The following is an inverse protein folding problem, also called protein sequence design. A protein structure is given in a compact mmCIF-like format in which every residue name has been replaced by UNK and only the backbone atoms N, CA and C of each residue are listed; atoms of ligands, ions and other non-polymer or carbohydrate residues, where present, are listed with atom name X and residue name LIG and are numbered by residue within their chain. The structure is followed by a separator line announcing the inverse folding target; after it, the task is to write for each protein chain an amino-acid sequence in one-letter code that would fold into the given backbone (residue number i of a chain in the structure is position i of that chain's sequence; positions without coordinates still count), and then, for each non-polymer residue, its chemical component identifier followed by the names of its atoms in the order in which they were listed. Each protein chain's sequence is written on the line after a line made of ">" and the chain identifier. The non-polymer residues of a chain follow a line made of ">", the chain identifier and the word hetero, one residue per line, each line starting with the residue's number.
data_IF_010089399711
#
_entry.id   IF_010089399711
#
_cell.length_a   1.000
_cell.length_b   1.000
_cell.length_c   1.000
_cell.angle_alpha   90.00
_cell.angle_beta   90.00
_cell.angle_gamma   90.00
#
_symmetry.space_group_name_H-M   'P 1'
#
loop_
_entity.id
_entity.type
_entity.pdbx_description
1 polymer ?
#
# COMPACT_ATOMS: atom_id res chain seq x y z
N UNK A 1 6.41 24.46 8.24
CA UNK A 1 5.50 24.92 7.47
C UNK A 1 5.12 24.15 6.21
N UNK A 2 6.52 24.02 5.58
CA UNK A 2 6.12 23.57 4.19
C UNK A 2 5.94 22.14 4.14
N UNK A 3 6.81 21.31 5.36
CA UNK A 3 6.38 19.45 5.21
C UNK A 3 4.95 19.35 5.88
N UNK A 4 4.05 20.23 6.55
CA UNK A 4 2.72 19.71 7.16
C UNK A 4 1.73 19.61 5.48
N UNK A 5 2.20 20.95 5.07
CA UNK A 5 1.50 20.96 3.44
C UNK A 5 1.64 20.18 2.70
N UNK A 6 3.05 19.55 2.61
CA UNK A 6 3.54 18.42 1.58
C UNK A 6 3.04 17.22 2.32
N UNK A 7 2.67 16.91 3.59
CA UNK A 7 2.19 16.01 4.20
C UNK A 7 0.04 15.83 4.22
N UNK A 8 -0.03 16.95 4.33
CA UNK A 8 -1.43 17.40 3.62
C UNK A 8 -1.63 16.88 2.45
N UNK A 9 -0.81 17.76 0.96
CA UNK A 9 -1.29 16.84 0.09
C UNK A 9 -0.95 15.28 -0.44
N UNK A 10 -0.07 14.67 0.30
CA UNK A 10 0.07 13.55 0.17
C UNK A 10 -1.17 12.39 0.86
N UNK A 11 -1.52 13.30 1.95
CA UNK A 11 -2.86 12.33 2.53
C UNK A 11 -3.87 12.17 1.70
N UNK A 12 -4.08 13.54 0.99
CA UNK A 12 -5.62 13.74 -0.19
C UNK A 12 -5.31 12.88 -1.25
N UNK A 13 -4.18 13.15 -2.08
CA UNK A 13 -3.54 11.75 -3.01
C UNK A 13 -3.28 10.34 -2.62
N UNK A 14 -3.17 10.09 -1.19
CA UNK A 14 -3.43 8.48 -0.94
C UNK A 14 -5.25 8.50 -0.71
N UNK A 15 -5.67 9.50 0.16
CA UNK A 15 -7.44 8.91 0.53
C UNK A 15 -8.23 8.99 -0.90
N UNK A 16 -7.62 9.30 -2.32
CA UNK A 16 -8.23 9.61 -3.02
C UNK A 16 -7.90 8.28 -4.04
N UNK A 17 -6.88 7.76 -3.91
CA UNK A 17 -5.87 6.99 -4.60
C UNK A 17 -6.73 5.41 -4.41
N UNK A 18 -6.55 5.11 -2.75
CA UNK A 18 -7.02 3.95 -2.46
C UNK A 18 -8.24 3.28 -2.69
N UNK A 19 -8.95 3.88 -2.86
CA UNK A 19 -10.13 3.17 -3.45
C UNK A 19 -10.33 3.52 -5.13
N UNK A 20 -9.74 3.76 -5.76
CA UNK A 20 -9.41 3.35 -7.14
C UNK A 20 -8.67 2.63 -7.13
N UNK A 21 -8.29 1.33 -8.24
CA UNK A 21 -7.73 0.40 -8.74
C UNK A 21 -6.70 0.93 -9.17
N UNK A 22 -5.62 1.95 -8.82
CA UNK A 22 -4.85 2.33 -9.48
C UNK A 22 -3.75 2.53 -8.38
N UNK A 23 -2.57 1.89 -8.50
CA UNK A 23 -1.74 1.96 -6.95
C UNK A 23 -1.37 3.50 -6.43
N UNK A 24 -1.65 3.68 -4.99
CA UNK A 24 -1.77 4.73 -4.41
C UNK A 24 -0.32 5.19 -4.34
N UNK A 25 0.42 4.13 -4.07
CA UNK A 25 2.16 4.03 -3.88
C UNK A 25 2.70 4.83 -4.95
N UNK A 26 2.42 4.17 -5.98
CA UNK A 26 2.49 5.28 -7.36
C UNK A 26 2.31 6.41 -7.19
N UNK A 27 1.27 7.03 -7.22
CA UNK A 27 0.77 8.63 -7.20
C UNK A 27 1.73 8.95 -6.58
N UNK A 28 1.63 8.41 -4.48
CA UNK A 28 2.46 9.42 -4.11
C UNK A 28 3.72 9.16 -3.88
N UNK A 29 4.68 8.53 -4.78
CA UNK A 29 5.88 8.68 -5.11
C UNK A 29 6.32 9.61 -6.32
N UNK A 30 5.21 9.61 -7.49
CA UNK A 30 5.29 10.68 -8.20
C UNK A 30 5.08 12.11 -7.98
N UNK A 31 3.94 12.54 -7.38
CA UNK A 31 3.43 13.53 -6.03
C UNK A 31 4.42 13.94 -5.38
N UNK A 32 5.02 12.94 -4.84
CA UNK A 32 5.79 13.24 -3.65
C UNK A 32 7.40 13.71 -4.06
N UNK A 33 7.34 13.25 -5.28
CA UNK A 33 9.14 13.86 -5.89
C UNK A 33 8.75 15.15 -6.72
N UNK A 34 7.52 15.64 -7.18
CA UNK A 34 7.11 16.27 -7.64
C UNK A 34 6.96 17.72 -6.46
N UNK A 35 6.48 17.25 -5.49
CA UNK A 35 6.88 18.31 -4.24
C UNK A 35 8.24 18.71 -3.53
N UNK A 36 8.87 17.55 -3.86
CA UNK A 36 10.54 17.53 -2.90
C UNK A 36 10.04 16.68 -1.29
N UNK A 37 9.19 16.13 -1.46
CA UNK A 37 8.72 15.00 -0.13
C UNK A 37 9.17 14.05 -0.30
N UNK A 38 10.72 13.42 -0.21
CA UNK A 38 11.27 12.52 -0.38
C UNK A 38 12.18 11.60 1.05
N UNK A 39 12.70 10.86 0.59
CA UNK A 39 13.65 10.42 2.12
C UNK A 39 12.94 9.69 3.13
N UNK A 40 13.33 9.19 4.15
CA UNK A 40 12.99 8.41 4.84
C UNK A 40 11.69 8.56 5.84
N UNK A 41 11.48 10.25 6.37
CA UNK A 41 10.55 10.51 7.00
C UNK A 41 9.61 10.90 5.76
N UNK A 42 9.32 10.48 5.04
CA UNK A 42 8.26 10.21 3.98
C UNK A 42 7.96 9.38 3.64
N UNK A 43 8.99 8.59 3.56
CA UNK A 43 8.55 6.34 3.47
C UNK A 43 7.90 6.01 4.77
N UNK A 44 7.90 6.71 5.89
CA UNK A 44 7.60 6.32 6.91
C UNK A 44 5.95 6.48 7.07
N UNK A 45 6.02 8.12 6.81
CA UNK A 45 4.66 9.19 6.94
C UNK A 45 3.61 7.81 5.89
N UNK A 46 4.02 8.02 4.54
CA UNK A 46 3.20 6.85 3.36
C UNK A 46 2.97 5.71 3.99
N UNK A 47 3.34 4.75 5.21
CA UNK A 47 2.78 3.71 5.88
C UNK A 47 1.64 3.96 6.74
N UNK A 48 2.12 5.59 7.61
CA UNK A 48 1.17 5.63 8.55
C UNK A 48 0.30 6.14 7.85
N UNK A 49 -0.17 6.89 6.68
CA UNK A 49 -1.02 7.18 5.98
C UNK A 49 -1.97 5.81 5.39
N UNK A 50 -1.07 5.20 4.76
CA UNK A 50 -1.72 3.61 4.02
C UNK A 50 -2.20 2.90 5.20
N UNK A 51 -2.35 2.73 6.73
CA UNK A 51 -2.25 2.33 7.70
C UNK A 51 -3.82 3.39 8.12
N UNK A 52 -3.74 4.29 8.10
CA UNK A 52 -5.02 5.54 8.59
C UNK A 52 -5.87 5.01 7.20
N UNK A 53 -5.45 5.33 5.77
CA UNK A 53 -6.91 4.78 5.23
C UNK A 53 -7.18 3.33 5.26
N UNK A 54 -6.64 2.22 5.36
CA UNK A 54 -7.02 0.93 6.29
C UNK A 54 -8.22 0.94 7.20
N UNK A 55 -7.97 1.59 8.13
CA UNK A 55 -8.51 1.70 9.38
C UNK A 55 -9.91 2.58 9.24
N UNK A 56 -9.97 3.32 7.94
CA UNK A 56 -10.94 4.13 8.10
C UNK A 56 -11.92 3.23 7.37
N UNK A 57 -11.65 2.18 6.30
CA UNK A 57 -12.27 1.27 5.78
C UNK A 57 -13.11 0.40 6.65
N UNK A 58 -12.18 -0.08 7.51
CA UNK A 58 -12.63 -1.14 8.71
C UNK A 58 -14.04 -0.46 9.37
N UNK A 59 -13.66 0.91 9.87
CA UNK A 59 -14.85 1.46 10.58
C UNK A 59 -16.05 1.72 10.21
N UNK A 60 -15.94 2.43 8.66
CA UNK A 60 -16.93 2.29 7.75
C UNK A 60 -17.44 0.99 7.60
N UNK A 61 -17.17 0.18 7.23
CA UNK A 61 -17.50 -1.09 7.03
C UNK A 61 -17.59 -2.24 8.46
N UNK A 62 -17.54 -1.53 9.45
CA UNK A 62 -17.46 -2.60 10.64
C UNK A 62 -18.22 -3.74 10.63
N UNK A 63 -19.58 -3.56 10.44
CA UNK A 63 -20.58 -4.46 10.78
C UNK A 63 -20.36 -5.48 9.63
N UNK A 64 -19.67 -4.97 8.06
CA UNK A 64 -19.87 -6.24 7.20
C UNK A 64 -18.60 -7.46 7.53
N UNK A 65 -17.29 -6.26 8.52
CA UNK A 65 -16.13 -6.81 9.09
C UNK A 65 -16.58 -7.89 10.07
N UNK A 66 -17.56 -7.40 11.22
CA UNK A 66 -18.12 -8.68 11.94
C UNK A 66 -19.20 -9.61 11.69
N UNK A 67 -19.74 -9.25 11.20
CA UNK A 67 -20.42 -10.64 10.01
C UNK A 67 -19.39 -11.52 9.33
N UNK A 68 -18.43 -11.39 8.58
CA UNK A 68 -17.48 -11.57 8.29
C UNK A 68 -16.78 -12.82 9.69
N UNK A 69 -16.35 -11.66 10.57
CA UNK A 69 -15.91 -12.54 11.61
C UNK A 69 -16.51 -13.68 12.61
N UNK A 70 -17.97 -13.50 12.36
CA UNK A 70 -18.83 -14.19 13.09
C UNK A 70 -18.94 -15.82 12.52
N UNK A 71 -18.19 -16.77 13.44
CA UNK A 71 -18.15 -18.45 12.94
C UNK A 71 -19.62 -18.78 12.86
N UNK A 72 -20.51 -18.60 13.12
CA UNK A 72 -21.61 -19.12 12.83
C UNK A 72 -21.71 -18.98 11.39
N UNK A 73 -21.22 -17.79 10.99
CA UNK A 73 -21.96 -18.13 9.41
C UNK A 73 -20.96 -18.38 8.26
N UNK A 74 -19.36 -19.26 8.50
CA UNK A 74 -18.32 -19.58 8.20
C UNK A 74 -18.75 -20.26 7.18
N UNK A 75 -19.68 -21.60 7.02
CA UNK A 75 -19.78 -22.76 6.26
C UNK A 75 -21.04 -22.05 5.42
N UNK A 76 -21.75 -20.74 5.45
CA UNK A 76 -22.73 -20.62 4.43
C UNK A 76 -22.82 -20.33 3.51
N UNK A 77 -23.37 -20.77 2.55
CA UNK A 77 -22.70 -21.37 1.15
C UNK A 77 -23.28 -19.94 -0.08
N UNK A 78 -24.30 -18.92 1.39
CA UNK A 78 -24.31 -17.64 0.39
C UNK A 78 -24.26 -16.49 1.15
N UNK A 79 -22.88 -15.82 0.47
CA UNK A 79 -22.98 -14.49 1.08
C UNK A 79 -20.84 -14.52 1.42
N UNK A 80 -20.30 -13.09 1.64
CA UNK A 80 -18.77 -13.23 1.85
C UNK A 80 -18.50 -13.94 3.21
N UNK A 81 -18.03 -15.02 3.05
CA UNK A 81 -17.67 -16.25 4.27
C UNK A 81 -15.71 -15.56 4.22
N UNK A 82 -15.50 -15.89 5.38
CA UNK A 82 -13.54 -15.82 5.63
C UNK A 82 -13.04 -16.78 5.20
N UNK A 83 -13.70 -18.12 4.81
CA UNK A 83 -13.40 -18.98 3.46
C UNK A 83 -12.90 -18.82 2.29
N UNK A 84 -14.31 -18.46 1.69
CA UNK A 84 -14.28 -17.72 0.40
C UNK A 84 -13.52 -16.71 0.06
N UNK A 85 -12.98 -15.74 1.08
CA UNK A 85 -12.13 -15.03 0.80
C UNK A 85 -10.51 -15.41 1.03
N UNK A 86 -10.42 -16.74 2.04
CA UNK A 86 -9.05 -17.01 2.03
C UNK A 86 -8.75 -17.98 0.87
N UNK A 87 -10.00 -18.56 0.37
CA UNK A 87 -9.51 -19.23 -0.96
C UNK A 87 -9.18 -18.25 -2.20
N UNK A 88 -9.95 -17.17 -2.50
CA UNK A 88 -9.90 -16.34 -3.02
C UNK A 88 -8.15 -15.59 -3.16
N UNK A 89 -7.49 -15.64 -1.55
CA UNK A 89 -6.47 -14.69 -1.36
C UNK A 89 -5.72 -15.86 -2.16
N UNK A 90 -5.32 -17.15 -2.12
CA UNK A 90 -5.16 -18.44 -2.40
C UNK A 90 -3.74 -18.13 -3.89
N UNK A 91 -4.58 -17.95 -5.06
CA UNK A 91 -3.66 -17.64 -6.12
C UNK A 91 -2.75 -16.54 -5.89
N UNK A 92 -2.70 -15.17 -5.16
CA UNK A 92 -2.66 -14.16 -4.96
C UNK A 92 -1.00 -15.08 -3.86
N UNK A 93 -1.65 -15.23 -2.82
CA UNK A 93 -0.70 -15.65 -1.80
C UNK A 93 0.78 -16.98 -2.97
N UNK A 94 0.32 -17.41 -3.57
CA UNK A 94 1.21 -18.60 -4.10
C UNK A 94 1.88 -17.61 -5.12
N UNK A 95 1.45 -16.79 -5.99
CA UNK A 95 1.87 -16.30 -7.06
C UNK A 95 2.93 -15.38 -6.43
N UNK A 96 2.19 -14.41 -5.70
CA UNK A 96 3.66 -13.23 -4.85
C UNK A 96 5.06 -14.46 -4.13
N UNK A 97 4.48 -15.27 -3.50
CA UNK A 97 5.72 -16.38 -3.12
C UNK A 97 6.61 -17.05 -4.26
N UNK A 98 5.95 -17.22 -5.31
CA UNK A 98 6.88 -17.43 -6.53
C UNK A 98 7.40 -16.33 -6.89
N UNK A 99 6.87 -15.42 -7.33
CA UNK A 99 7.27 -14.22 -7.74
C UNK A 99 8.42 -13.41 -6.78
N UNK A 100 8.27 -14.02 -5.71
CA UNK A 100 9.26 -13.19 -4.63
C UNK A 100 10.69 -13.79 -4.80
N UNK A 101 11.08 -14.78 -5.35
CA UNK A 101 12.25 -14.93 -5.49
C UNK A 101 12.72 -14.60 -6.97
N UNK A 102 11.72 -13.91 -7.80
CA UNK A 102 12.42 -13.37 -9.00
C UNK A 102 12.90 -12.40 -8.90
N UNK A 103 11.84 -11.64 -8.11
CA UNK A 103 11.74 -9.94 -7.58
C UNK A 103 13.18 -10.00 -6.95
N UNK A 104 13.91 -10.34 -6.28
CA UNK A 104 15.03 -10.52 -5.60
C UNK A 104 16.17 -10.92 -6.44
N UNK A 105 15.87 -11.83 -7.85
CA UNK A 105 17.03 -11.87 -8.19
C UNK A 105 17.20 -11.17 -9.30
N UNK A 106 16.06 -10.13 -9.81
CA UNK A 106 16.49 -8.87 -10.72
C UNK A 106 16.54 -7.49 -9.55
N UNK A 107 17.82 -7.17 -9.04
CA UNK A 107 17.89 -5.86 -8.01
C UNK A 107 17.29 -4.81 -9.27
N UNK A 108 16.45 -4.52 -9.26
CA UNK A 108 15.69 -3.13 -10.21
C UNK A 108 17.02 -2.43 -9.32
N UNK A 109 17.69 -2.02 -10.40
CA UNK A 109 19.08 -1.10 -10.03
C UNK A 109 19.14 0.22 -9.77
N UNK A 110 18.46 0.64 -8.22
CA UNK A 110 18.26 1.73 -7.40
C UNK A 110 19.48 1.82 -6.91
N UNK A 111 20.82 1.23 -7.37
CA UNK A 111 22.27 0.91 -7.29
C UNK A 111 22.79 2.09 -8.02
N UNK A 112 22.43 1.91 -9.26
CA UNK A 112 23.15 2.99 -10.57
C UNK A 112 22.24 4.47 -10.47
N UNK A 113 21.42 5.18 -9.87
CA UNK A 113 21.02 6.01 -9.61
C UNK A 113 22.26 6.76 -8.43
N UNK A 114 22.25 6.04 -7.18
CA UNK A 114 22.50 6.31 -6.09
C UNK A 114 24.70 6.56 -7.08
N UNK A 115 25.06 5.84 -7.33
CA UNK A 115 26.44 5.94 -7.91
C UNK A 115 26.28 6.52 -8.78
N UNK A 116 25.53 7.09 -9.85
CA UNK A 116 25.60 8.48 -10.68
C UNK A 116 25.90 10.46 -9.66
N UNK A 117 25.17 9.81 -8.42
CA UNK A 117 25.30 10.96 -7.68
C UNK A 117 26.35 11.22 -7.02
N UNK A 118 26.93 9.95 -6.43
CA UNK A 118 28.39 10.17 -5.45
C UNK A 118 29.50 10.67 -6.81
N UNK A 119 29.66 10.15 -8.07
CA UNK A 119 30.57 10.67 -8.54
C UNK A 119 30.56 12.12 -9.59
N UNK A 120 29.27 12.97 -9.50
CA UNK A 120 29.07 13.94 -9.73
C UNK A 120 29.33 15.07 -8.49
N UNK A 121 29.71 14.71 -7.15
CA UNK A 121 30.04 15.65 -6.32
C UNK A 121 31.79 15.27 -5.70
N UNK A 122 32.48 14.56 -6.56
CA UNK A 122 34.10 14.64 -6.34
C UNK A 122 34.08 15.42 -7.75
#
# INVERSE_FOLDING_TARGET
>A
MYEYFCALIIGIVEGLTEYIPVSSTGHMIIVGNMINFTGELANVFDVFIQLGAILSVVVVYRQKFLYILDTHHWFRKKGPSLMNLGIAMLPACVLGYLCHGMIKQYPVSYTHLRAHETKANL
#
